data_IF_823958344660
#
_entry.id   IF_823958344660
#
_cell.length_a   1.000
_cell.length_b   1.000
_cell.length_c   1.000
_cell.angle_alpha   90.00
_cell.angle_beta   90.00
_cell.angle_gamma   90.00
#
_symmetry.space_group_name_H-M   'P 1'
#
loop_
_entity.id
_entity.type
_entity.pdbx_description
1 polymer ?
#
# COMPACT_ATOMS: atom_id res chain seq x y z
N UNK A 1 -9.10 -30.42 25.82
CA UNK A 1 -9.66 -28.78 25.44
C UNK A 1 -8.75 -27.66 26.05
N UNK A 2 -7.88 -27.38 25.50
CA UNK A 2 -7.03 -26.19 26.31
C UNK A 2 -7.84 -24.86 25.76
N UNK A 3 -8.21 -24.26 26.30
CA UNK A 3 -9.21 -23.45 26.38
C UNK A 3 -7.63 -22.01 26.09
N UNK A 4 -8.13 -21.51 24.88
CA UNK A 4 -7.15 -20.46 24.28
C UNK A 4 -7.75 -19.28 24.70
N UNK A 5 -6.75 -18.67 25.74
CA UNK A 5 -6.87 -17.21 25.83
C UNK A 5 -6.39 -16.02 25.02
N UNK A 6 -7.45 -15.67 24.91
CA UNK A 6 -6.99 -14.22 24.14
C UNK A 6 -6.73 -13.09 24.78
N UNK A 7 -5.64 -12.38 24.71
CA UNK A 7 -5.55 -10.93 25.41
C UNK A 7 -6.17 -10.28 24.40
N UNK A 8 -6.84 -9.10 24.99
CA UNK A 8 -7.18 -7.69 24.53
C UNK A 8 -6.86 -6.29 24.51
N UNK A 9 -5.97 -5.85 24.47
CA UNK A 9 -5.61 -4.42 25.18
C UNK A 9 -6.64 -3.84 25.62
N UNK A 10 -6.81 -3.29 26.51
CA UNK A 10 -7.75 -2.47 26.95
C UNK A 10 -8.52 -0.74 26.22
N UNK A 11 -7.06 -0.74 25.81
CA UNK A 11 -6.91 0.75 25.10
C UNK A 11 -6.21 0.73 23.78
N UNK A 12 -6.42 0.29 22.86
CA UNK A 12 -5.33 -0.31 21.56
C UNK A 12 -4.89 1.23 21.08
N UNK A 13 -3.79 1.21 20.96
CA UNK A 13 -3.31 2.81 20.34
C UNK A 13 -3.75 2.30 18.77
N UNK A 14 -3.95 1.38 18.09
CA UNK A 14 -4.47 1.36 16.66
C UNK A 14 -5.94 0.97 16.57
N UNK A 15 -6.90 1.04 17.68
CA UNK A 15 -7.79 0.48 17.53
C UNK A 15 -8.41 -1.09 17.13
N UNK A 16 -8.89 -0.97 15.78
CA UNK A 16 -9.70 -2.48 15.45
C UNK A 16 -8.00 -3.20 14.55
N UNK A 17 -7.18 -2.61 14.62
CA UNK A 17 -5.57 -3.27 13.74
C UNK A 17 -5.12 -4.55 14.46
N UNK A 18 -5.18 -5.19 13.80
CA UNK A 18 -4.13 -6.27 14.23
C UNK A 18 -3.24 -7.11 13.22
N UNK A 19 -2.20 -7.28 13.43
CA UNK A 19 -1.45 -7.87 12.67
C UNK A 19 -1.40 -9.24 12.20
N UNK A 20 -2.61 -9.85 12.72
CA UNK A 20 -3.57 -11.17 11.70
C UNK A 20 -4.00 -11.13 10.52
N UNK A 21 -4.62 -9.91 10.48
CA UNK A 21 -5.64 -9.14 9.52
C UNK A 21 -5.52 -8.23 9.01
N UNK A 22 -4.15 -7.32 9.35
CA UNK A 22 -3.55 -6.15 8.88
C UNK A 22 -2.47 -5.57 8.52
N UNK A 23 -1.75 -5.18 7.53
CA UNK A 23 -0.37 -4.67 7.64
C UNK A 23 -0.28 -3.46 7.62
N UNK A 24 0.85 -3.57 8.72
CA UNK A 24 1.54 -2.22 9.22
C UNK A 24 2.71 -1.68 8.15
N UNK A 25 2.27 -0.87 7.88
CA UNK A 25 3.44 0.09 7.11
C UNK A 25 3.60 1.49 7.75
N UNK A 26 5.21 1.40 7.91
CA UNK A 26 5.46 3.37 8.63
C UNK A 26 6.44 3.69 7.27
N UNK A 27 5.53 4.87 7.22
CA UNK A 27 6.06 5.99 6.26
C UNK A 27 6.58 7.37 7.00
N UNK A 28 7.24 7.19 6.03
CA UNK A 28 8.47 8.46 6.69
C UNK A 28 8.33 9.56 5.93
N UNK A 29 7.67 11.12 5.77
CA UNK A 29 7.70 12.26 5.34
C UNK A 29 9.18 13.09 5.55
N UNK A 30 9.76 13.22 4.56
CA UNK A 30 10.81 13.79 4.46
C UNK A 30 10.79 15.07 3.02
N UNK A 31 11.44 16.06 4.10
CA UNK A 31 11.51 16.77 2.60
C UNK A 31 11.87 16.68 1.57
N UNK A 32 11.59 16.94 0.62
CA UNK A 32 12.51 16.42 -1.29
C UNK A 32 13.59 17.44 -1.00
N UNK A 33 14.83 16.96 -2.26
CA UNK A 33 15.71 17.68 -2.22
C UNK A 33 15.25 18.79 -3.48
N UNK A 34 15.06 18.33 -4.29
CA UNK A 34 14.07 18.72 -5.34
C UNK A 34 12.72 18.81 -6.32
N UNK A 35 11.51 19.45 -6.35
CA UNK A 35 11.97 21.03 -5.85
C UNK A 35 11.78 21.45 -4.49
N UNK A 36 11.90 22.38 -3.69
CA UNK A 36 12.53 23.48 -2.57
C UNK A 36 10.88 23.02 -2.31
N UNK A 37 10.31 22.69 -0.81
CA UNK A 37 9.12 22.81 -0.61
C UNK A 37 8.19 21.03 -0.78
N UNK A 38 8.73 20.13 -1.69
CA UNK A 38 7.98 19.06 -2.32
C UNK A 38 8.50 18.17 -0.81
N UNK A 39 7.68 17.23 -0.72
CA UNK A 39 7.73 16.30 0.45
C UNK A 39 7.51 14.96 -0.12
N UNK A 40 8.52 14.00 0.49
CA UNK A 40 8.26 12.70 0.07
C UNK A 40 7.74 11.79 0.93
N UNK A 41 6.90 10.84 0.83
CA UNK A 41 6.01 10.01 1.74
C UNK A 41 6.91 8.82 1.62
N UNK A 42 7.84 7.87 1.99
CA UNK A 42 8.54 6.75 1.74
C UNK A 42 8.34 5.79 2.67
N UNK A 43 8.15 4.54 2.39
CA UNK A 43 8.61 3.71 2.83
C UNK A 43 9.53 2.69 2.19
N UNK A 44 9.55 1.22 3.07
CA UNK A 44 10.75 0.39 2.15
C UNK A 44 10.26 -0.30 0.85
N UNK A 45 8.66 -0.37 0.56
CA UNK A 45 8.52 -0.64 -0.84
C UNK A 45 7.34 0.46 -1.95
N UNK A 46 7.77 1.36 -1.00
CA UNK A 46 7.04 2.44 -1.82
C UNK A 46 7.69 3.76 -1.98
N UNK A 47 7.59 4.92 -2.69
CA UNK A 47 7.93 6.53 -2.24
C UNK A 47 6.60 7.19 -3.31
N UNK A 48 6.08 8.09 -2.62
CA UNK A 48 4.91 8.68 -2.66
C UNK A 48 5.61 10.42 -2.91
N UNK A 49 4.89 11.46 -3.76
CA UNK A 49 5.62 12.71 -3.82
C UNK A 49 4.52 13.55 -3.18
N UNK A 50 3.01 13.21 -2.81
CA UNK A 50 2.13 14.09 -2.79
C UNK A 50 1.15 13.50 -1.31
N UNK A 51 1.01 14.92 -1.09
CA UNK A 51 -0.28 14.30 0.87
C UNK A 51 -1.19 13.07 -0.25
N UNK A 52 -1.96 13.42 -1.22
CA UNK A 52 -3.07 13.06 -2.31
C UNK A 52 -2.67 11.77 -2.74
N UNK A 53 -1.60 11.54 -2.96
CA UNK A 53 -1.27 9.86 -3.66
C UNK A 53 -0.91 9.67 -1.97
N UNK A 54 -0.46 9.56 -1.30
CA UNK A 54 -0.97 8.95 0.40
C UNK A 54 -2.30 8.63 0.51
N UNK A 55 -2.99 9.67 0.48
CA UNK A 55 -4.52 9.29 0.75
C UNK A 55 -5.26 8.66 -0.22
N UNK A 56 -4.87 8.86 -1.88
CA UNK A 56 -4.99 7.46 -2.47
C UNK A 56 -4.56 6.30 -2.03
N UNK A 57 -3.53 6.09 -2.05
CA UNK A 57 -2.93 5.05 -1.71
C UNK A 57 -3.63 4.19 -0.46
N UNK A 58 -4.06 5.05 0.79
CA UNK A 58 -4.53 4.42 2.12
C UNK A 58 -6.42 4.17 0.98
N UNK A 59 -6.62 5.15 0.45
CA UNK A 59 -8.19 4.77 -0.25
C UNK A 59 -7.88 2.96 -0.65
N UNK A 60 -6.75 3.01 -1.50
CA UNK A 60 -6.77 1.84 -2.28
C UNK A 60 -7.02 0.56 -1.41
N UNK A 61 -5.61 0.82 -0.40
CA UNK A 61 -5.28 -0.30 0.59
C UNK A 61 -6.65 -0.75 1.92
N UNK A 62 -7.58 0.45 1.69
CA UNK A 62 -8.45 -0.13 2.43
C UNK A 62 -8.50 0.51 3.84
N UNK A 63 -6.94 1.39 4.45
CA UNK A 63 -6.54 1.52 5.34
C UNK A 63 -7.03 2.73 6.06
N UNK A 64 -6.40 2.83 7.18
CA UNK A 64 -6.20 4.37 8.08
C UNK A 64 -4.77 4.70 8.34
N UNK A 65 -4.64 6.37 8.29
CA UNK A 65 -3.21 6.72 8.69
C UNK A 65 -3.32 7.12 10.24
N UNK A 66 -2.31 6.75 11.00
CA UNK A 66 -1.83 6.91 11.93
C UNK A 66 -0.63 8.08 11.88
N UNK A 67 -0.57 9.55 13.25
CA UNK A 67 0.21 9.85 13.29
C UNK A 67 1.61 8.86 14.47
N UNK A 68 2.58 9.38 13.70
CA UNK A 68 3.74 8.36 14.85
C UNK A 68 4.18 9.06 15.88
N UNK A 69 4.91 8.57 16.37
CA UNK A 69 5.64 9.14 17.52
C UNK A 69 6.27 10.35 17.76
N UNK A 70 7.20 10.55 16.21
CA UNK A 70 7.83 12.14 15.98
C UNK A 70 7.10 12.38 14.47
N UNK A 71 7.00 13.85 14.31
CA UNK A 71 6.70 15.09 13.22
C UNK A 71 7.25 14.27 12.17
N UNK A 72 6.37 14.20 11.21
CA UNK A 72 6.62 13.24 9.88
C UNK A 72 6.69 11.63 9.92
N UNK A 73 6.71 11.15 10.96
CA UNK A 73 6.39 9.79 11.22
C UNK A 73 4.94 9.44 10.85
N UNK A 74 4.76 8.28 9.71
CA UNK A 74 2.92 7.76 10.21
C UNK A 74 3.06 6.33 9.87
N UNK A 75 1.96 5.80 10.05
CA UNK A 75 1.70 5.01 10.64
C UNK A 75 0.49 4.38 9.99
N UNK A 76 0.03 3.51 8.53
CA UNK A 76 -0.82 3.26 8.01
C UNK A 76 -0.67 1.38 8.80
N UNK A 77 -2.08 1.32 8.81
CA UNK A 77 -2.87 0.19 8.43
C UNK A 77 -3.31 -0.16 7.68
N UNK A 78 -3.66 -1.05 7.10
CA UNK A 78 -4.07 -1.16 5.57
C UNK A 78 -4.35 -2.82 5.22
N UNK A 79 -5.03 -3.30 4.16
CA UNK A 79 -4.92 -4.67 3.63
C UNK A 79 -3.23 -4.52 3.26
N UNK A 80 -3.46 -5.92 2.92
CA UNK A 80 -1.86 -6.44 2.64
C UNK A 80 -1.87 -5.96 0.77
N UNK A 81 -0.36 -5.29 0.72
CA UNK A 81 -0.24 -4.71 -0.62
C UNK A 81 0.78 -5.82 -1.11
N UNK A 82 0.59 -5.97 -2.37
CA UNK A 82 1.36 -7.48 -3.17
C UNK A 82 1.60 -6.90 -4.99
N UNK A 83 2.11 -7.28 -4.95
CA UNK A 83 2.97 -6.89 -6.69
C UNK A 83 3.46 -8.00 -7.46
N UNK A 84 2.63 -7.74 -8.54
CA UNK A 84 2.31 -8.96 -9.37
C UNK A 84 2.81 -8.69 -10.72
N UNK A 85 3.83 -9.27 -11.59
CA UNK A 85 3.24 -9.29 -13.49
C UNK A 85 3.07 -10.10 -13.81
N UNK A 86 2.36 -9.25 -14.54
CA UNK A 86 1.47 -10.71 -15.85
C UNK A 86 1.97 -10.42 -17.05
N UNK A 87 1.98 -11.34 -18.15
CA UNK A 87 2.19 -11.14 -19.81
C UNK A 87 1.29 -10.27 -20.36
N UNK A 88 1.37 -9.54 -20.95
CA UNK A 88 0.06 -8.50 -21.72
C UNK A 88 -0.94 -9.11 -21.76
N UNK A 89 -0.92 -10.61 -23.09
CA UNK A 89 -2.07 -11.15 -22.60
C UNK A 89 -2.91 -11.66 -21.67
N UNK A 90 -2.48 -11.72 -20.43
CA UNK A 90 -3.16 -12.21 -19.16
C UNK A 90 -3.91 -10.44 -18.59
N UNK A 91 -2.94 -9.60 -18.40
CA UNK A 91 -3.24 -7.95 -18.08
C UNK A 91 -4.16 -7.65 -19.23
N UNK A 92 -4.35 -7.88 -20.02
CA UNK A 92 -5.48 -7.34 -20.78
C UNK A 92 -6.63 -8.12 -20.46
N UNK A 93 -6.98 -9.34 -20.33
CA UNK A 93 -8.14 -9.84 -19.92
C UNK A 93 -8.43 -9.87 -18.62
N UNK A 94 -7.62 -8.83 -17.80
CA UNK A 94 -7.70 -8.76 -16.10
C UNK A 94 -8.91 -7.89 -15.84
N UNK A 95 -10.40 -7.59 -15.77
CA UNK A 95 -11.13 -7.01 -15.70
C UNK A 95 -11.16 -6.57 -14.45
N UNK A 96 -10.06 -4.93 -14.08
CA UNK A 96 -9.91 -4.40 -13.08
C UNK A 96 -9.67 -3.02 -13.94
N UNK A 97 -9.95 -1.93 -12.72
CA UNK A 97 -9.58 -0.75 -13.24
C UNK A 97 -8.09 -0.24 -13.27
N UNK A 98 -7.70 0.63 -14.63
CA UNK A 98 -6.71 0.61 -15.29
C UNK A 98 -6.16 1.97 -14.73
N UNK A 99 -4.86 2.09 -13.80
CA UNK A 99 -4.46 3.14 -13.10
C UNK A 99 -2.92 3.28 -14.37
N UNK A 100 -3.23 4.79 -14.97
CA UNK A 100 -2.03 4.90 -15.90
C UNK A 100 -1.17 5.27 -15.48
N UNK A 101 -1.35 5.91 -13.87
CA UNK A 101 0.40 6.04 -13.24
C UNK A 101 -0.07 5.68 -11.84
N UNK A 102 0.97 5.07 -11.00
CA UNK A 102 0.82 4.91 -9.59
C UNK A 102 2.06 3.96 -9.05
N UNK A 103 2.70 4.89 -7.74
CA UNK A 103 3.76 4.29 -7.57
C UNK A 103 4.96 4.42 -8.32
N UNK A 104 5.12 5.30 -8.93
CA UNK A 104 6.13 5.35 -10.27
C UNK A 104 6.09 3.79 -11.33
N UNK A 105 4.89 3.38 -11.32
CA UNK A 105 4.91 2.26 -12.45
C UNK A 105 3.53 2.83 -12.96
N UNK A 106 3.82 2.19 -14.17
CA UNK A 106 2.79 2.64 -15.67
C UNK A 106 2.46 1.60 -16.63
N UNK A 107 1.82 0.75 -17.06
CA UNK A 107 0.17 1.17 -16.41
C UNK A 107 0.33 -0.14 -15.60
N UNK A 108 -0.97 0.07 -14.45
CA UNK A 108 -1.24 -1.06 -13.23
C UNK A 108 -2.72 -1.16 -13.35
N UNK A 109 -2.89 -2.66 -12.89
CA UNK A 109 -3.89 -2.90 -12.73
C UNK A 109 -4.26 -3.35 -11.31
N UNK A 110 -5.47 -2.82 -10.37
CA UNK A 110 -5.76 -2.93 -8.95
C UNK A 110 -7.08 -4.30 -8.47
N UNK A 111 -6.35 -4.84 -8.13
CA UNK A 111 -7.36 -5.90 -7.54
C UNK A 111 -7.23 -5.67 -5.96
N UNK A 112 -8.82 -5.94 -5.54
CA UNK A 112 -9.09 -6.00 -3.56
C UNK A 112 -9.43 -7.35 -3.51
N UNK A 113 -8.98 -8.09 -2.72
CA UNK A 113 -9.30 -9.27 -1.90
C UNK A 113 -9.69 -8.73 -0.55
N UNK A 114 -11.17 -8.37 -0.71
CA UNK A 114 -12.16 -8.15 0.99
C UNK A 114 -11.81 -9.40 2.00
N UNK A 115 -11.85 -10.59 1.90
CA UNK A 115 -11.91 -11.93 2.27
C UNK A 115 -10.41 -11.86 3.08
N UNK A 116 -9.40 -11.95 1.91
CA UNK A 116 -7.97 -12.00 2.60
C UNK A 116 -7.18 -10.40 2.27
N UNK A 117 -8.00 -9.71 2.77
CA UNK A 117 -7.31 -7.99 3.18
C UNK A 117 -5.82 -7.92 2.57
N UNK A 118 -6.34 -8.49 0.67
CA UNK A 118 -5.12 -8.22 0.30
C UNK A 118 -5.19 -6.88 -1.02
N UNK A 119 -4.49 -6.21 -1.40
CA UNK A 119 -4.59 -5.53 -2.85
C UNK A 119 -3.38 -6.19 -3.42
N UNK A 120 -3.49 -6.43 -4.83
CA UNK A 120 -2.97 -6.90 -5.53
C UNK A 120 -2.97 -5.83 -6.87
N UNK A 121 -1.60 -5.22 -7.14
CA UNK A 121 -0.77 -4.66 -7.86
C UNK A 121 -0.47 -5.31 -9.28
N UNK A 122 -1.24 -5.26 -10.32
CA UNK A 122 -0.68 -6.24 -11.48
C UNK A 122 -0.08 -5.07 -12.35
N UNK A 123 1.37 -5.07 -12.49
CA UNK A 123 2.33 -4.75 -14.06
C UNK A 123 2.43 -5.67 -14.79
N UNK A 124 2.60 -4.94 -16.27
CA UNK A 124 2.76 -6.07 -17.53
C UNK A 124 4.37 -6.33 -16.95
N UNK A 125 4.59 -7.36 -17.57
CA UNK A 125 5.73 -8.05 -17.30
C UNK A 125 6.70 -7.13 -18.93
N UNK A 126 7.34 -6.55 -18.49
CA UNK A 126 7.83 -5.96 -19.73
C UNK A 126 8.92 -7.27 -20.76
N UNK A 127 8.09 -7.73 -21.86
CA UNK A 127 9.18 -8.85 -22.74
C UNK A 127 9.80 -7.37 -23.67
N UNK A 128 11.38 -7.69 -23.16
CA UNK A 128 12.19 -7.39 -24.22
C UNK A 128 12.16 -8.00 -25.45
N UNK A 129 12.12 -7.79 -25.80
CA UNK A 129 12.00 -8.22 -27.34
C UNK A 129 13.55 -8.13 -28.02
N UNK A 130 14.50 -9.34 -27.70
CA UNK A 130 14.83 -9.86 -28.34
C UNK A 130 15.18 -9.68 -29.80
N UNK A 131 15.99 -8.38 -30.19
CA UNK A 131 15.84 -8.31 -31.86
C UNK A 131 16.80 -8.79 -32.55
#
# INVERSE_FOLDING_TARGET
FVRAWKYTEPDPLYGKYTTKEWTRYIIECQPDIEPADAFIYRNESFTLYSREELERLVGILHGELFNGFRPGLFILWAYRMEWKELPTWEWNMLKAETHLFFLGVSPVKIRTDHNGHTVTFYKKTEQYDTL
#
